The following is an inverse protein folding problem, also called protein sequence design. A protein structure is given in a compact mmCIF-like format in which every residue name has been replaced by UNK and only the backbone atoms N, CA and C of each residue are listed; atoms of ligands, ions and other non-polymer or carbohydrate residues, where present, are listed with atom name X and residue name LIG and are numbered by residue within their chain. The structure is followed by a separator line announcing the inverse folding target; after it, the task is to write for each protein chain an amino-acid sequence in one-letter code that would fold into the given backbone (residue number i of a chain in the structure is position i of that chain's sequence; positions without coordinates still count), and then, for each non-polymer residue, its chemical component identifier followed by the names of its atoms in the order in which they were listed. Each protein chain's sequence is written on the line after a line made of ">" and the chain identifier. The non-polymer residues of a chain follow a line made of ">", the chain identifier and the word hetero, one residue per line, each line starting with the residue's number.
data_IF_724729607348
#
_entry.id   IF_724729607348
#
_cell.length_a   1.000
_cell.length_b   1.000
_cell.length_c   1.000
_cell.angle_alpha   90.00
_cell.angle_beta   90.00
_cell.angle_gamma   90.00
#
_symmetry.space_group_name_H-M   'P 1'
#
loop_
_entity.id
_entity.type
_entity.pdbx_description
1 polymer ?
#
# COMPACT_ATOMS: atom_id res chain seq x y z
N UNK A 1 18.42 1.61 -7.59
CA UNK A 1 18.78 1.97 -6.22
C UNK A 1 17.28 3.41 -5.67
N UNK A 2 17.42 3.03 -4.51
CA UNK A 2 16.07 3.51 -3.95
C UNK A 2 16.15 4.57 -2.77
N UNK A 3 15.20 5.78 -2.57
CA UNK A 3 15.70 6.41 -1.27
C UNK A 3 14.69 5.79 -0.07
N UNK A 4 15.08 5.53 1.07
CA UNK A 4 14.40 5.53 1.91
C UNK A 4 13.84 6.53 2.62
N UNK A 5 12.52 7.17 2.41
CA UNK A 5 12.10 7.58 3.30
C UNK A 5 11.27 8.03 4.75
N UNK A 6 11.04 6.40 5.17
CA UNK A 6 10.25 6.30 6.28
C UNK A 6 10.07 4.49 6.61
N UNK A 7 9.43 4.42 8.08
CA UNK A 7 8.91 2.99 8.16
C UNK A 7 7.70 2.62 8.69
N UNK A 8 6.97 1.76 8.83
CA UNK A 8 5.99 1.66 9.30
C UNK A 8 5.65 1.44 10.66
N UNK A 9 5.29 1.90 11.86
CA UNK A 9 5.60 2.03 12.88
C UNK A 9 4.10 0.57 13.55
N UNK A 10 3.50 0.76 12.81
CA UNK A 10 1.85 0.09 13.46
C UNK A 10 0.88 -0.64 12.37
N UNK A 11 0.27 -1.61 12.36
CA UNK A 11 -1.00 -1.96 11.40
C UNK A 11 -0.24 -2.39 10.44
N UNK A 12 0.73 -2.95 10.00
CA UNK A 12 2.12 -3.82 8.96
C UNK A 12 1.00 -4.86 8.26
N UNK A 13 -0.10 -5.45 8.97
CA UNK A 13 -1.01 -6.78 8.56
C UNK A 13 -1.97 -5.74 7.84
N UNK A 14 -2.18 -4.78 7.66
CA UNK A 14 -3.20 -4.22 7.55
C UNK A 14 -2.76 -4.00 6.10
N UNK A 15 -1.46 -3.61 5.25
CA UNK A 15 -0.38 -3.32 4.68
C UNK A 15 -0.31 -4.74 3.61
N UNK A 16 -0.16 -5.74 4.46
CA UNK A 16 0.32 -7.10 3.80
C UNK A 16 -1.34 -7.83 3.33
N UNK A 17 -2.74 -7.26 3.63
CA UNK A 17 -3.82 -7.56 3.26
C UNK A 17 -3.78 -6.51 1.97
N UNK A 18 -3.31 -5.91 1.45
CA UNK A 18 -3.75 -4.69 0.54
C UNK A 18 -4.01 -5.68 -0.79
N UNK A 19 -5.03 -6.12 -1.71
CA UNK A 19 -5.20 -6.60 -3.10
C UNK A 19 -4.10 -6.64 -3.75
N UNK A 20 -3.58 -7.59 -3.80
CA UNK A 20 -2.49 -7.76 -5.19
C UNK A 20 -2.75 -7.57 -6.36
N UNK A 21 -1.39 -7.37 -7.19
CA UNK A 21 -1.95 -7.07 -8.82
C UNK A 21 -1.96 -8.16 -9.15
N UNK A 22 -2.29 -9.24 -10.19
CA UNK A 22 -2.16 -10.31 -11.06
C UNK A 22 -1.31 -10.23 -12.42
N UNK A 23 -0.89 -11.20 -13.09
CA UNK A 23 -0.10 -11.66 -14.28
C UNK A 23 1.28 -10.74 -13.94
N UNK A 24 1.87 -10.53 -15.29
CA UNK A 24 2.96 -10.02 -15.82
C UNK A 24 2.98 -8.38 -15.45
N UNK A 25 1.44 -8.32 -15.90
CA UNK A 25 1.42 -6.61 -15.86
C UNK A 25 0.88 -6.08 -14.38
N UNK A 26 0.72 -6.61 -13.66
CA UNK A 26 0.88 -6.41 -12.23
C UNK A 26 -0.57 -5.21 -12.16
N UNK A 27 -1.92 -5.90 -13.14
CA UNK A 27 -3.22 -4.98 -12.73
C UNK A 27 -3.92 -5.51 -11.73
N UNK A 28 -4.52 -4.83 -11.21
CA UNK A 28 -5.46 -4.94 -9.86
C UNK A 28 -7.06 -5.20 -10.45
N UNK A 29 -7.12 -6.13 -10.93
CA UNK A 29 -8.65 -6.33 -11.51
C UNK A 29 -9.73 -5.83 -10.08
N UNK A 30 -10.68 -5.24 -10.84
CA UNK A 30 -11.80 -4.84 -10.03
C UNK A 30 -11.75 -3.35 -9.28
N UNK A 31 -11.99 -3.35 -8.21
CA UNK A 31 -12.10 -1.98 -7.41
C UNK A 31 -10.69 -2.11 -6.90
N UNK A 32 -9.88 -1.89 -6.07
CA UNK A 32 -8.11 -1.24 -5.82
C UNK A 32 -8.94 -1.01 -4.60
N UNK A 33 -7.84 -1.43 -3.54
CA UNK A 33 -7.75 -0.24 -2.18
C UNK A 33 -7.33 0.95 -2.42
N UNK A 34 -7.56 1.99 -1.93
CA UNK A 34 -7.10 3.01 -2.07
C UNK A 34 -7.24 3.97 -0.69
N UNK A 35 -5.71 4.95 -0.58
CA UNK A 35 -5.87 5.50 0.64
C UNK A 35 -7.08 6.73 0.79
N UNK A 36 -8.56 6.53 1.54
CA UNK A 36 -9.68 7.77 0.94
C UNK A 36 -8.78 8.83 2.04
N UNK A 37 -8.47 8.88 3.26
CA UNK A 37 -8.14 10.16 4.31
C UNK A 37 -6.40 9.82 4.50
N UNK A 38 -5.59 11.06 4.33
CA UNK A 38 -4.26 10.55 4.89
C UNK A 38 -3.93 11.89 5.91
N UNK A 39 -3.56 11.87 7.04
CA UNK A 39 -3.09 12.84 7.84
C UNK A 39 -1.56 13.08 8.52
N UNK A 40 -0.68 13.95 8.34
CA UNK A 40 0.34 13.98 9.20
C UNK A 40 0.09 14.15 11.10
N UNK A 41 0.38 13.08 11.55
CA UNK A 41 0.82 13.18 12.76
C UNK A 41 2.33 13.39 13.41
N UNK A 42 2.25 14.42 14.42
CA UNK A 42 3.70 15.07 14.71
C UNK A 42 4.51 13.91 15.46
#
# INVERSE_FOLDING_TARGET
>A
QYTVIGKVTAGMEVVDAIKRGQGQSGAVPGKPDVMTSVTVTE
#
